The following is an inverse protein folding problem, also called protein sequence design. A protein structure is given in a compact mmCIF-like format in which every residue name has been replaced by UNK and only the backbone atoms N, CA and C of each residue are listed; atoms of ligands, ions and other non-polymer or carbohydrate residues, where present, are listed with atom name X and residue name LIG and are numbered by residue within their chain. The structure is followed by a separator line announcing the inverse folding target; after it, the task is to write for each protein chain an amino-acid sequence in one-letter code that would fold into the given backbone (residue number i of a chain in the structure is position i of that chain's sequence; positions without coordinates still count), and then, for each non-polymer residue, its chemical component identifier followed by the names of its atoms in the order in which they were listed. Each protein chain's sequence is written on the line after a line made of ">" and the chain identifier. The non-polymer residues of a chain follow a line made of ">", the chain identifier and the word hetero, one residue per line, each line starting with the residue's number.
data_IF_231795255483
#
_entry.id   IF_231795255483
#
_cell.length_a   1.000
_cell.length_b   1.000
_cell.length_c   1.000
_cell.angle_alpha   90.00
_cell.angle_beta   90.00
_cell.angle_gamma   90.00
#
_symmetry.space_group_name_H-M   'P 1'
#
loop_
_entity.id
_entity.type
_entity.pdbx_description
1 polymer ?
#
# COMPACT_ATOMS: atom_id res chain seq x y z
N UNK A 1 -15.27 39.27 -10.07
CA UNK A 1 -14.90 38.65 -8.97
C UNK A 1 -15.04 37.44 -9.01
N UNK A 2 -16.31 36.69 -10.06
CA UNK A 2 -17.32 35.52 -9.55
C UNK A 2 -16.43 34.63 -10.93
N UNK A 3 -16.11 34.95 -11.49
CA UNK A 3 -15.80 34.33 -12.76
C UNK A 3 -14.56 33.34 -12.13
N UNK A 4 -13.37 33.96 -11.49
CA UNK A 4 -12.37 32.88 -10.84
C UNK A 4 -13.02 31.97 -9.90
N UNK A 5 -14.03 32.85 -8.81
CA UNK A 5 -14.30 31.77 -7.93
C UNK A 5 -15.30 30.42 -8.86
N UNK A 6 -16.08 30.45 -9.95
CA UNK A 6 -16.67 29.88 -10.82
C UNK A 6 -15.55 28.49 -11.25
N UNK A 7 -14.52 29.02 -12.09
CA UNK A 7 -13.45 28.38 -12.40
C UNK A 7 -12.80 27.45 -11.41
N UNK A 8 -12.42 27.80 -10.44
CA UNK A 8 -11.88 27.49 -9.38
C UNK A 8 -12.68 26.61 -9.00
N UNK A 9 -14.22 26.12 -8.55
CA UNK A 9 -14.77 25.76 -8.13
C UNK A 9 -15.14 24.59 -8.97
N UNK A 10 -14.79 24.48 -10.48
CA UNK A 10 -14.81 23.58 -11.44
C UNK A 10 -13.70 22.54 -11.57
N UNK A 11 -12.58 23.46 -11.20
CA UNK A 11 -11.06 22.53 -10.82
C UNK A 11 -10.81 21.87 -9.73
N UNK A 12 -12.16 21.86 -8.61
CA UNK A 12 -12.06 21.75 -7.69
C UNK A 12 -12.79 19.88 -7.66
N UNK A 13 -13.82 20.63 -8.59
CA UNK A 13 -15.14 19.39 -8.65
C UNK A 13 -14.63 18.34 -9.84
N UNK A 14 -13.37 18.79 -10.46
CA UNK A 14 -12.77 17.81 -11.26
C UNK A 14 -11.90 17.11 -10.70
N UNK A 15 -11.30 17.20 -9.66
CA UNK A 15 -9.95 16.78 -8.52
C UNK A 15 -10.76 15.80 -7.88
N UNK A 16 -12.00 16.33 -7.34
CA UNK A 16 -12.88 15.73 -6.50
C UNK A 16 -13.40 14.13 -7.49
N UNK A 17 -13.85 14.47 -8.66
CA UNK A 17 -14.12 13.14 -9.53
C UNK A 17 -13.06 12.21 -9.80
N UNK A 18 -11.68 12.55 -9.90
CA UNK A 18 -10.49 12.36 -10.36
C UNK A 18 -10.03 11.04 -9.21
N UNK A 19 -10.00 11.48 -8.10
CA UNK A 19 -9.85 11.09 -6.51
C UNK A 19 -10.84 9.96 -6.04
N UNK A 20 -11.89 10.07 -6.61
CA UNK A 20 -13.52 9.28 -6.14
C UNK A 20 -13.29 7.53 -7.63
N UNK A 21 -12.83 7.99 -8.35
CA UNK A 21 -11.98 7.22 -9.35
C UNK A 21 -11.17 6.37 -8.94
N UNK A 22 -9.91 7.09 -7.64
CA UNK A 22 -9.43 5.79 -7.43
C UNK A 22 -9.65 4.78 -6.77
N UNK A 23 -9.84 3.68 -7.36
CA UNK A 23 -9.91 2.54 -5.91
C UNK A 23 -8.83 2.37 -5.03
N UNK A 24 -8.61 2.18 -3.93
CA UNK A 24 -7.40 1.97 -3.01
C UNK A 24 -7.31 0.56 -3.07
N UNK A 25 -6.01 0.57 -4.04
CA UNK A 25 -5.69 -1.09 -4.47
C UNK A 25 -5.14 -1.18 -2.75
N UNK A 26 -6.20 -2.03 -2.55
CA UNK A 26 -5.85 -3.03 -1.15
C UNK A 26 -4.77 -3.82 -1.48
N UNK A 27 -3.69 -3.98 -0.65
CA UNK A 27 -2.16 -4.52 -0.99
C UNK A 27 -2.41 -5.51 -0.76
N UNK A 28 -3.01 -6.60 -1.59
CA UNK A 28 -2.99 -8.00 -1.63
C UNK A 28 -1.93 -8.81 -0.55
N UNK A 29 -2.57 -9.56 -0.15
CA UNK A 29 -1.31 -10.53 0.94
C UNK A 29 0.03 -10.96 -0.27
N UNK A 30 -0.17 -11.29 -1.13
CA UNK A 30 1.09 -10.92 -2.26
C UNK A 30 1.86 -10.26 -2.76
N UNK A 31 1.20 -8.80 -2.80
CA UNK A 31 2.51 -7.47 -2.92
C UNK A 31 3.04 -6.92 -1.93
N UNK A 32 2.21 -7.50 -0.61
CA UNK A 32 3.04 -7.30 0.53
C UNK A 32 3.99 -8.39 1.10
N UNK A 33 3.93 -9.62 0.54
CA UNK A 33 4.82 -10.87 0.33
C UNK A 33 5.78 -10.28 -0.35
N UNK A 34 5.65 -10.11 -1.49
CA UNK A 34 6.92 -9.58 -3.04
C UNK A 34 7.63 -8.64 -1.95
N UNK A 35 6.68 -7.59 -1.96
CA UNK A 35 7.50 -6.57 -1.67
C UNK A 35 8.42 -6.54 -0.37
N UNK A 36 8.00 -7.90 0.70
CA UNK A 36 9.14 -7.84 1.76
C UNK A 36 9.99 -9.08 1.41
N UNK A 37 9.76 -9.54 0.97
CA UNK A 37 10.62 -10.60 0.10
C UNK A 37 12.28 -9.93 -0.60
N UNK A 38 11.68 -9.04 -1.43
CA UNK A 38 12.65 -8.16 -2.17
C UNK A 38 13.57 -7.12 -1.32
N UNK A 39 12.53 -6.96 0.22
CA UNK A 39 13.93 -6.92 1.09
C UNK A 39 14.59 -7.85 1.36
N UNK A 40 14.60 -8.95 1.82
CA UNK A 40 15.48 -9.79 2.44
C UNK A 40 16.63 -10.73 1.57
N UNK A 41 17.00 -9.77 0.40
CA UNK A 41 18.43 -10.15 -0.10
C UNK A 41 19.48 -9.74 0.87
N UNK A 42 20.04 -10.94 0.97
CA UNK A 42 21.42 -10.31 2.29
C UNK A 42 22.64 -11.44 1.39
N UNK A 43 23.13 -11.06 0.65
CA UNK A 43 24.51 -11.70 -0.11
C UNK A 43 25.64 -12.76 1.00
N UNK A 44 25.13 -13.63 0.80
CA UNK A 44 26.00 -14.61 1.63
C UNK A 44 25.60 -15.44 2.49
N UNK A 45 24.77 -15.11 3.11
CA UNK A 45 23.96 -15.38 4.67
C UNK A 45 22.57 -16.29 4.26
N UNK A 46 22.66 -17.41 4.05
CA UNK A 46 21.26 -17.94 3.29
C UNK A 46 20.33 -18.51 4.92
N UNK A 47 21.02 -18.40 5.99
CA UNK A 47 20.29 -18.44 7.37
C UNK A 47 19.49 -17.07 7.58
N UNK A 48 20.12 -15.95 7.10
CA UNK A 48 19.79 -14.72 7.50
C UNK A 48 18.27 -14.61 6.46
N UNK A 49 18.33 -14.72 5.35
CA UNK A 49 17.56 -14.89 3.88
C UNK A 49 16.09 -15.88 4.43
N UNK A 50 16.42 -16.99 5.06
CA UNK A 50 15.41 -17.73 5.54
C UNK A 50 14.43 -17.23 6.47
N UNK A 51 15.15 -16.77 7.55
CA UNK A 51 14.77 -16.09 8.84
C UNK A 51 13.75 -14.51 8.00
N UNK A 52 14.33 -13.94 7.44
CA UNK A 52 13.62 -12.81 6.88
C UNK A 52 12.76 -13.28 6.07
N UNK A 53 12.58 -14.28 5.23
CA UNK A 53 11.47 -14.88 4.32
C UNK A 53 9.86 -15.59 5.58
N UNK A 54 10.49 -16.41 6.66
CA UNK A 54 9.85 -16.49 7.59
C UNK A 54 8.94 -15.44 8.45
N UNK A 55 9.85 -14.26 8.85
CA UNK A 55 9.56 -13.09 9.08
C UNK A 55 7.77 -12.23 7.92
N UNK A 56 8.47 -12.08 6.57
CA UNK A 56 7.60 -11.87 5.83
C UNK A 56 6.26 -13.18 5.59
N UNK A 57 6.57 -14.03 5.75
CA UNK A 57 5.01 -14.85 5.50
C UNK A 57 3.95 -14.43 7.10
N UNK A 58 4.83 -14.06 8.29
CA UNK A 58 3.91 -13.71 9.26
C UNK A 58 3.46 -12.67 8.78
N UNK A 59 4.20 -11.56 8.26
CA UNK A 59 3.59 -10.06 8.91
C UNK A 59 2.29 -10.06 7.25
N UNK A 60 2.64 -10.99 6.28
CA UNK A 60 1.80 -10.71 5.57
C UNK A 60 1.17 -12.11 5.18
N UNK A 61 0.85 -13.12 6.14
CA UNK A 61 0.10 -14.13 6.22
C UNK A 61 -1.64 -13.73 6.35
N UNK A 62 -2.14 -14.82 5.90
CA UNK A 62 -3.54 -14.42 6.42
C UNK A 62 -4.17 -14.43 7.88
N UNK A 63 -2.90 -14.33 8.73
CA UNK A 63 -2.80 -13.66 9.93
C UNK A 63 -2.50 -12.29 10.50
N UNK A 64 -2.26 -11.99 9.75
CA UNK A 64 -1.87 -10.21 9.67
C UNK A 64 -3.14 -9.38 9.67
N UNK A 65 -3.92 -9.94 9.10
CA UNK A 65 -5.16 -9.02 9.04
C UNK A 65 -5.78 -8.67 10.43
N UNK A 66 -5.68 -9.30 11.84
CA UNK A 66 -6.08 -8.63 13.08
C UNK A 66 -5.67 -7.51 13.49
N UNK A 67 -4.11 -6.79 13.01
CA UNK A 67 -3.90 -5.50 13.44
C UNK A 67 -3.63 -4.52 12.51
N UNK A 68 -4.77 -4.77 11.71
CA UNK A 68 -4.55 -3.31 11.06
C UNK A 68 -6.88 -2.52 10.73
N UNK A 69 -6.71 -3.19 12.08
CA UNK A 69 -8.48 -2.07 12.51
C UNK A 69 -8.31 -1.19 14.10
N UNK A 70 -7.12 -0.97 14.20
CA UNK A 70 -6.68 0.04 15.06
C UNK A 70 -5.71 1.29 14.87
N UNK A 71 -5.79 2.14 14.65
CA UNK A 71 -5.27 3.69 14.26
C UNK A 71 -5.70 4.44 13.42
#
# INVERSE_FOLDING_TARGET
>A
MMKLKMKMGAVVMLLFIICSQMESVQSDAFDCLDACQTACVSPGDLRLQQRCERKCQIKCGPDSTVEEDRG
#
